data_IF_369884229205
#
_entry.id   IF_369884229205
#
_cell.length_a   1.000
_cell.length_b   1.000
_cell.length_c   1.000
_cell.angle_alpha   90.00
_cell.angle_beta   90.00
_cell.angle_gamma   90.00
#
_symmetry.space_group_name_H-M   'P 1'
#
loop_
_entity.id
_entity.type
_entity.pdbx_description
1 polymer ?
#
# COMPACT_ATOMS: atom_id res chain seq x y z
N UNK A 1 2.45 -23.32 -13.84
CA UNK A 1 1.75 -24.43 -12.73
C UNK A 1 1.34 -24.57 -11.64
N UNK A 2 0.11 -24.24 -11.29
CA UNK A 2 0.24 -24.24 -9.47
C UNK A 2 -0.47 -25.64 -8.83
N UNK A 3 -0.14 -26.16 -7.92
CA UNK A 3 -0.39 -27.37 -7.19
C UNK A 3 -1.20 -27.45 -6.46
N UNK A 4 -1.74 -26.58 -6.16
CA UNK A 4 -2.49 -26.40 -4.77
C UNK A 4 -3.57 -25.33 -4.89
N UNK A 5 -4.20 -24.97 -3.87
CA UNK A 5 -4.53 -24.18 -3.61
C UNK A 5 -3.69 -23.22 -2.66
N UNK A 6 -2.86 -23.67 -1.95
CA UNK A 6 -2.35 -22.72 -0.71
C UNK A 6 -1.23 -21.91 -1.47
N UNK A 7 -0.46 -22.99 -2.51
CA UNK A 7 0.44 -22.25 -3.70
C UNK A 7 0.15 -21.08 -4.04
N UNK A 8 -1.37 -21.03 -4.50
CA UNK A 8 -1.70 -20.25 -5.60
C UNK A 8 -2.31 -18.96 -4.93
N UNK A 9 -2.72 -19.28 -3.51
CA UNK A 9 -2.66 -17.86 -2.67
C UNK A 9 -1.03 -17.37 -2.39
N UNK A 10 0.10 -18.22 -2.25
CA UNK A 10 1.51 -17.94 -1.66
C UNK A 10 1.61 -16.89 -3.12
N UNK A 11 1.48 -16.90 -3.97
CA UNK A 11 1.82 -16.49 -5.30
C UNK A 11 0.88 -15.23 -5.19
N UNK A 12 -0.06 -14.91 -4.79
CA UNK A 12 -1.03 -14.08 -4.60
C UNK A 12 -0.45 -12.89 -4.11
N UNK A 13 -0.06 -13.37 -2.83
CA UNK A 13 0.53 -12.32 -1.96
C UNK A 13 2.40 -11.59 -2.36
N UNK A 14 2.92 -13.00 -2.81
CA UNK A 14 4.31 -12.05 -3.57
C UNK A 14 3.96 -11.19 -4.53
N UNK A 15 2.85 -11.87 -5.19
CA UNK A 15 2.42 -10.72 -5.99
C UNK A 15 2.12 -9.15 -5.98
N UNK A 16 1.21 -9.09 -4.71
CA UNK A 16 0.60 -8.20 -3.96
C UNK A 16 1.87 -7.29 -3.70
N UNK A 17 3.27 -7.94 -2.83
CA UNK A 17 4.04 -7.77 -2.49
C UNK A 17 5.23 -6.75 -3.33
N UNK A 18 4.84 -7.62 -4.47
CA UNK A 18 5.96 -6.73 -5.69
C UNK A 18 5.08 -5.21 -6.30
N UNK A 19 3.73 -5.33 -6.37
CA UNK A 19 2.99 -4.27 -6.71
C UNK A 19 3.31 -3.18 -5.73
N UNK A 20 3.35 -3.52 -4.07
CA UNK A 20 3.54 -2.44 -3.34
C UNK A 20 4.66 -2.00 -3.60
N UNK A 21 6.22 -2.59 -3.91
CA UNK A 21 7.02 -2.40 -3.69
C UNK A 21 7.47 -1.69 -4.98
N UNK A 22 6.91 -1.64 -5.75
CA UNK A 22 6.84 -1.55 -7.73
C UNK A 22 6.37 0.30 -7.07
N UNK A 23 5.33 0.05 -6.55
CA UNK A 23 4.72 1.58 -6.08
C UNK A 23 5.36 2.89 -5.23
N UNK A 24 6.23 2.24 -4.16
CA UNK A 24 6.57 2.75 -3.25
C UNK A 24 7.74 3.20 -3.72
N UNK A 25 8.51 2.20 -4.63
CA UNK A 25 10.09 2.96 -5.65
C UNK A 25 9.69 3.60 -6.20
N UNK A 26 8.53 3.90 -7.64
CA UNK A 26 8.04 4.94 -8.46
C UNK A 26 8.06 6.27 -7.44
N UNK A 27 7.48 5.81 -6.55
CA UNK A 27 6.62 6.93 -5.39
C UNK A 27 8.35 7.73 -5.25
N UNK A 28 9.16 6.92 -4.34
CA UNK A 28 10.59 7.81 -3.98
C UNK A 28 11.63 8.48 -4.86
N UNK A 29 11.11 7.62 -6.44
CA UNK A 29 11.75 8.54 -7.30
C UNK A 29 11.08 9.84 -7.71
N UNK A 30 10.22 10.22 -7.44
CA UNK A 30 9.51 10.62 -8.48
C UNK A 30 9.27 11.93 -8.00
N UNK A 31 9.13 11.89 -5.89
CA UNK A 31 8.36 12.47 -5.14
C UNK A 31 9.12 13.56 -5.19
N UNK A 32 8.41 15.19 -4.90
CA UNK A 32 9.01 16.16 -4.71
C UNK A 32 9.60 16.09 -2.83
N UNK A 33 8.63 16.17 -2.54
CA UNK A 33 8.64 15.79 -0.65
C UNK A 33 8.13 14.90 0.47
N UNK A 34 8.50 14.03 1.45
CA UNK A 34 7.35 13.70 1.72
C UNK A 34 5.97 13.43 1.26
N UNK A 35 5.33 14.21 1.73
CA UNK A 35 3.91 14.49 1.61
C UNK A 35 3.58 14.04 0.41
N UNK A 36 4.36 14.37 -1.06
CA UNK A 36 4.27 14.16 -2.45
C UNK A 36 4.55 12.97 -2.83
N UNK A 37 5.31 12.32 -1.98
CA UNK A 37 5.49 10.54 -2.29
C UNK A 37 4.71 10.05 -1.89
N UNK A 38 4.28 10.27 -0.68
CA UNK A 38 2.38 9.38 -0.07
C UNK A 38 1.84 9.59 -0.74
N UNK A 39 1.30 10.95 -1.26
CA UNK A 39 0.29 10.87 -2.51
C UNK A 39 0.84 10.18 -3.93
N UNK A 40 1.62 10.14 -4.52
CA UNK A 40 2.10 9.38 -5.82
C UNK A 40 1.99 7.73 -5.61
N UNK A 41 2.63 7.03 -4.05
CA UNK A 41 2.34 6.22 -3.80
C UNK A 41 0.98 5.53 -3.68
N UNK A 42 0.33 6.24 -2.93
CA UNK A 42 -1.51 6.13 -2.70
C UNK A 42 -1.82 6.08 -4.29
N UNK A 43 -1.81 6.86 -5.29
CA UNK A 43 -1.87 6.46 -6.33
C UNK A 43 -1.51 5.73 -7.48
N UNK A 44 -0.35 5.13 -7.22
CA UNK A 44 0.43 4.19 -8.05
C UNK A 44 -0.12 2.92 -7.49
N UNK A 45 -0.04 2.54 -5.94
CA UNK A 45 -0.45 1.25 -5.57
C UNK A 45 -2.48 0.92 -5.88
N UNK A 46 -2.79 2.06 -5.76
CA UNK A 46 -4.48 2.28 -6.05
C UNK A 46 -4.39 1.43 -7.42
N UNK A 47 -3.94 2.47 -8.64
CA UNK A 47 -4.03 1.85 -9.58
C UNK A 47 -3.69 0.55 -10.46
N UNK A 48 -2.54 0.03 -9.80
CA UNK A 48 -2.33 -1.68 -9.49
C UNK A 48 -2.88 -2.06 -9.50
N UNK A 49 -3.89 -2.04 -8.24
CA UNK A 49 -4.57 -2.69 -7.33
C UNK A 49 -6.13 -2.80 -8.30
N UNK A 50 -6.41 -1.85 -8.55
CA UNK A 50 -7.58 -1.97 -9.45
C UNK A 50 -7.74 -1.80 -11.36
N UNK A 51 -6.39 -1.69 -11.30
CA UNK A 51 -6.41 -2.51 -12.91
C UNK A 51 -6.84 -3.97 -13.39
N UNK A 52 -6.50 -4.27 -14.58
CA UNK A 52 -6.73 -5.45 -15.52
C UNK A 52 -6.31 -6.37 -14.40
N UNK A 53 -4.65 -6.81 -13.83
CA UNK A 53 -3.97 -7.31 -13.48
C UNK A 53 -4.11 -7.28 -11.52
N UNK A 54 -4.88 -6.51 -11.40
CA UNK A 54 -4.73 -6.10 -9.78
C UNK A 54 -4.85 -7.22 -8.93
N UNK A 55 -4.20 -6.67 -7.86
CA UNK A 55 -3.73 -8.06 -7.19
C UNK A 55 -5.19 -8.88 -5.86
N UNK A 56 -5.49 -9.87 -5.78
CA UNK A 56 -6.69 -10.33 -5.07
C UNK A 56 -6.10 -10.91 -4.08
N UNK A 57 -4.80 -10.81 -3.11
CA UNK A 57 -4.51 -11.10 -2.10
C UNK A 57 -5.38 -10.60 -1.03
N UNK A 58 -6.25 -11.30 -0.17
CA UNK A 58 -6.22 -10.98 1.12
C UNK A 58 -5.95 -11.26 2.47
N UNK A 59 -6.11 -10.47 2.87
CA UNK A 59 -4.78 -10.90 4.53
C UNK A 59 -5.31 -11.50 5.22
N UNK A 60 -6.83 -12.01 5.20
CA UNK A 60 -6.80 -12.90 5.81
C UNK A 60 -6.99 -14.25 5.44
N UNK A 61 -6.28 -14.55 4.59
CA UNK A 61 -5.77 -15.96 4.14
C UNK A 61 -4.93 -16.34 4.39
N UNK A 62 -3.71 -15.23 5.06
CA UNK A 62 -2.26 -15.66 5.64
C UNK A 62 -2.00 -17.20 6.61
N UNK A 63 -3.47 -16.88 7.60
CA UNK A 63 -3.46 -18.35 8.65
C UNK A 63 -3.45 -19.60 7.56
N UNK A 64 -3.49 -19.59 6.26
CA UNK A 64 -3.79 -20.69 5.47
C UNK A 64 -2.79 -21.24 4.63
N UNK A 65 -1.72 -20.42 5.13
CA UNK A 65 -0.59 -20.94 4.16
C UNK A 65 0.37 -21.49 5.14
N UNK A 66 1.68 -22.24 4.77
CA UNK A 66 2.26 -22.93 5.22
C UNK A 66 3.29 -22.09 5.93
N UNK A 67 3.49 -22.54 7.19
CA UNK A 67 4.74 -21.59 7.72
C UNK A 67 5.59 -20.81 6.84
N UNK A 68 6.46 -21.56 6.51
CA UNK A 68 7.56 -21.12 5.59
C UNK A 68 7.11 -20.03 4.64
N UNK A 69 5.98 -20.26 3.87
CA UNK A 69 5.23 -19.10 3.12
C UNK A 69 4.42 -18.14 3.73
N UNK A 70 3.97 -18.56 4.75
CA UNK A 70 3.64 -17.32 6.05
C UNK A 70 4.57 -16.24 6.05
N UNK A 71 6.09 -17.29 7.13
CA UNK A 71 7.15 -15.74 7.25
C UNK A 71 7.38 -14.91 6.56
N UNK A 72 7.73 -15.32 5.18
CA UNK A 72 8.08 -14.90 4.64
C UNK A 72 7.43 -14.01 4.10
N UNK A 73 6.21 -14.24 3.90
CA UNK A 73 5.43 -13.03 3.65
C UNK A 73 5.10 -12.16 4.40
N UNK A 74 5.26 -12.15 5.65
CA UNK A 74 4.84 -11.53 6.67
C UNK A 74 6.50 -11.22 6.87
N UNK A 75 7.24 -11.24 6.02
CA UNK A 75 8.71 -10.34 6.52
C UNK A 75 8.59 -9.16 5.17
N UNK A 76 8.25 -9.65 3.64
CA UNK A 76 7.88 -9.14 3.04
C UNK A 76 6.97 -7.78 3.13
N UNK A 77 5.63 -7.87 4.39
CA UNK A 77 5.23 -7.12 4.73
C UNK A 77 6.27 -6.10 5.57
N UNK A 78 6.24 -6.56 6.49
CA UNK A 78 7.33 -5.57 7.83
C UNK A 78 8.04 -4.71 6.80
N UNK A 79 9.07 -4.96 5.95
CA UNK A 79 10.08 -4.58 4.82
C UNK A 79 9.04 -3.07 4.46
N UNK A 80 8.11 -3.57 3.74
CA UNK A 80 7.01 -2.70 3.23
C UNK A 80 6.83 -1.53 3.93
N UNK A 81 6.19 -2.06 5.34
CA UNK A 81 5.69 -1.18 6.61
C UNK A 81 6.95 0.14 6.25
N UNK A 82 8.09 -0.26 7.29
CA UNK A 82 9.78 -0.03 7.24
C UNK A 82 9.59 1.23 7.16
N UNK A 83 9.57 0.67 5.13
CA UNK A 83 10.13 1.58 4.36
C UNK A 83 9.56 2.70 4.03
N UNK A 84 7.68 2.65 4.19
CA UNK A 84 7.16 3.27 4.38
C UNK A 84 6.62 4.74 5.05
N UNK A 85 7.21 3.94 6.55
CA UNK A 85 7.57 5.10 7.66
C UNK A 85 8.59 5.77 7.54
N UNK A 86 9.91 4.82 7.05
CA UNK A 86 10.93 6.49 6.38
C UNK A 86 10.52 7.36 5.48
N UNK A 87 9.26 7.09 4.49
CA UNK A 87 8.98 7.89 3.93
C UNK A 87 8.34 9.22 4.69
N UNK A 88 7.64 8.94 5.52
CA UNK A 88 6.65 9.47 6.85
C UNK A 88 7.45 10.24 7.67
N UNK A 89 8.59 9.73 7.81
CA UNK A 89 9.77 10.23 8.44
C UNK A 89 10.44 11.06 7.97
N UNK A 90 10.54 11.10 7.07
CA UNK A 90 11.50 11.92 5.99
C UNK A 90 9.96 13.21 5.82
N UNK A 91 9.10 13.64 5.72
CA UNK A 91 8.25 14.09 5.01
C UNK A 91 7.89 15.33 6.51
N UNK A 92 8.17 14.19 7.73
CA UNK A 92 7.50 15.14 9.28
C UNK A 92 9.02 16.01 9.39
N UNK A 93 10.47 15.75 8.63
CA UNK A 93 11.65 16.31 8.64
C UNK A 93 11.81 17.38 7.60
N UNK A 94 11.28 17.00 6.20
CA UNK A 94 11.65 17.93 5.34
C UNK A 94 10.27 19.44 5.67
N UNK A 95 9.07 19.07 6.55
CA UNK A 95 8.32 20.00 6.96
C UNK A 95 6.76 19.76 6.00
N UNK A 96 6.91 18.84 5.63
CA UNK A 96 5.56 18.43 4.16
C UNK A 96 4.59 17.92 5.27
N UNK A 97 4.57 17.01 5.70
CA UNK A 97 4.13 16.13 7.39
C UNK A 97 3.88 16.70 8.53
N UNK A 98 2.74 16.85 8.64
CA UNK A 98 2.98 17.65 10.53
C UNK A 98 2.98 16.16 11.25
N UNK A 99 3.97 16.77 12.32
CA UNK A 99 4.00 15.60 13.51
C UNK A 99 3.19 14.17 13.98
N UNK A 100 3.72 13.46 13.47
CA UNK A 100 2.23 12.01 14.36
C UNK A 100 3.00 11.17 14.68
N UNK A 101 2.25 9.58 14.59
CA UNK A 101 2.67 8.62 15.20
C UNK A 101 3.22 8.02 13.94
N UNK A 102 4.15 7.57 13.34
CA UNK A 102 4.70 7.14 11.83
C UNK A 102 3.92 5.65 12.16
N UNK A 103 4.21 4.89 13.10
CA UNK A 103 3.49 3.38 12.92
C UNK A 103 2.48 3.60 13.21
N UNK A 104 1.49 4.74 13.70
CA UNK A 104 0.20 4.27 13.54
C UNK A 104 -0.25 4.71 12.67
N UNK A 105 0.36 5.84 11.90
CA UNK A 105 -0.50 6.79 10.84
C UNK A 105 0.02 5.56 9.43
N UNK A 106 1.31 4.98 9.40
CA UNK A 106 1.47 3.75 8.69
C UNK A 106 0.59 2.52 8.77
N UNK A 107 0.43 2.03 9.23
CA UNK A 107 -0.66 1.22 9.84
C UNK A 107 -2.35 1.49 9.24
N UNK A 108 -2.79 2.61 9.51
CA UNK A 108 -4.47 3.26 9.29
C UNK A 108 -3.96 2.98 8.16
N UNK A 109 -2.75 3.91 6.99
CA UNK A 109 -3.21 3.87 5.64
C UNK A 109 -2.61 2.77 4.80
N UNK A 110 -2.11 1.70 5.39
CA UNK A 110 -1.71 0.03 4.48
C UNK A 110 -3.61 -0.33 5.33
N UNK A 111 -4.23 -0.34 5.94
CA UNK A 111 -5.38 -0.90 6.55
C UNK A 111 -6.21 -0.70 5.59
N UNK A 112 -6.00 0.97 5.15
CA UNK A 112 -7.29 1.32 4.46
C UNK A 112 -6.85 0.31 2.77
N UNK A 113 -5.87 0.36 2.52
CA UNK A 113 -5.29 0.27 0.97
C UNK A 113 -5.90 -1.33 1.09
N UNK A 114 -5.39 -2.29 1.87
CA UNK A 114 -5.64 -3.29 2.30
C UNK A 114 -6.49 -3.66 2.23
N UNK A 115 -7.89 -3.11 2.33
CA UNK A 115 -9.38 -3.19 2.49
C UNK A 115 -10.06 -3.00 1.34
N UNK A 116 -9.46 -2.72 0.30
CA UNK A 116 -10.01 -2.33 -1.01
C UNK A 116 -10.03 -3.57 -1.83
N UNK A 117 -9.38 -4.30 -1.52
CA UNK A 117 -10.20 -5.75 -2.32
C UNK A 117 -11.31 -6.31 -2.27
N UNK A 118 -11.21 -5.91 -0.61
CA UNK A 118 -12.68 -6.70 -0.03
C UNK A 118 -14.19 -5.90 -0.66
N UNK A 119 -14.12 -4.66 -1.28
CA UNK A 119 -15.58 -4.33 -1.62
C UNK A 119 -15.16 -3.91 -2.91
N UNK A 120 -14.34 -3.59 -3.80
CA UNK A 120 -13.99 -3.37 -5.12
C UNK A 120 -14.26 -4.61 -5.83
N UNK A 121 -14.97 -4.50 -7.29
CA UNK A 121 -15.45 -5.52 -7.76
C UNK A 121 -14.60 -5.28 -9.51
N UNK A 122 -14.05 -4.64 -9.94
CA UNK A 122 -13.65 -4.58 -11.35
C UNK A 122 -14.50 -3.76 -11.86
N UNK A 123 -15.34 -2.64 -11.27
CA UNK A 123 -16.06 -1.60 -12.20
C UNK A 123 -14.91 -0.06 -12.67
N UNK A 124 -14.81 -0.21 -13.40
CA UNK A 124 -13.95 1.31 -14.19
C UNK A 124 -14.37 2.48 -13.32
N UNK A 125 -15.26 2.52 -13.24
CA UNK A 125 -16.22 4.18 -12.71
C UNK A 125 -15.67 4.09 -11.37
N UNK A 126 -15.81 3.08 -10.79
CA UNK A 126 -15.43 3.10 -9.16
C UNK A 126 -13.89 3.15 -9.29
N UNK A 127 -13.07 2.25 -10.00
CA UNK A 127 -11.63 2.30 -9.88
C UNK A 127 -11.19 3.88 -10.14
N UNK A 128 -12.09 4.46 -11.22
CA UNK A 128 -11.50 6.51 -11.54
C UNK A 128 -11.70 6.87 -9.82
N UNK A 129 -12.61 6.56 -9.24
CA UNK A 129 -13.21 7.91 -8.15
C UNK A 129 -11.76 6.93 -6.84
N UNK A 130 -11.75 5.74 -7.05
CA UNK A 130 -10.92 5.03 -6.14
C UNK A 130 -9.45 5.92 -6.17
N UNK A 131 -9.02 6.27 -7.09
CA UNK A 131 -7.70 6.73 -7.63
C UNK A 131 -7.96 7.84 -7.44
N UNK A 132 -8.67 9.29 -7.65
CA UNK A 132 -9.01 10.17 -8.19
C UNK A 132 -8.95 10.57 -5.96
N UNK A 133 -9.82 9.65 -5.51
CA UNK A 133 -10.12 10.42 -4.15
C UNK A 133 -9.05 9.71 -3.29
N UNK A 134 -9.22 8.53 -2.97
CA UNK A 134 -8.43 7.56 -2.02
C UNK A 134 -6.78 8.59 -1.32
N UNK A 135 -6.12 9.13 -2.21
CA UNK A 135 -5.13 9.51 -2.05
C UNK A 135 -5.03 11.17 -1.06
N UNK A 136 -6.43 11.90 -1.50
CA UNK A 136 -6.70 13.16 -0.90
C UNK A 136 -7.57 13.02 0.28
N UNK A 137 -8.30 11.99 0.46
CA UNK A 137 -8.65 11.83 1.80
C UNK A 137 -7.64 10.99 2.73
N UNK A 138 -6.96 10.17 2.78
CA UNK A 138 -5.83 9.55 3.26
C UNK A 138 -4.68 10.41 3.27
N UNK A 139 -4.45 11.42 2.34
CA UNK A 139 -3.01 12.73 2.84
C UNK A 139 -3.63 13.85 3.48
N UNK A 140 -5.27 13.64 3.12
CA UNK A 140 -5.44 15.22 4.36
C UNK A 140 -4.99 15.33 5.57
N UNK A 141 -4.90 14.70 6.49
CA UNK A 141 -4.82 14.43 8.34
C UNK A 141 -3.24 14.42 8.11
N UNK A 142 -2.43 14.58 7.01
CA UNK A 142 -1.38 14.51 6.81
C UNK A 142 -0.56 15.75 6.85
N UNK A 143 -0.89 16.48 5.82
CA UNK A 143 -0.66 17.92 5.04
C UNK A 143 -0.22 18.73 6.39
N UNK A 144 1.00 19.46 6.65
CA UNK A 144 1.21 20.34 7.51
C UNK A 144 0.38 21.30 7.39
N UNK A 145 -0.32 22.22 8.62
CA UNK A 145 -1.03 23.51 8.17
C UNK A 145 -0.18 24.43 8.01
N UNK A 146 -0.23 24.85 6.68
CA UNK A 146 0.13 26.74 6.14
C UNK A 146 0.19 27.31 7.44
N UNK A 147 1.51 27.86 7.80
CA UNK A 147 1.39 28.92 8.31
C UNK A 147 2.02 30.31 7.40
#
# INVERSE_FOLDING_TARGET
>A
YVRNKEELVYLCYLRAGDVGREALDRAIAEGANGLDTVRRYLRYHLEAMTGERGPIAIMSEIPSLEPAHRDEILEISRRHSARFEDVLEKGIADGSIAPCDVRMTGNAIMGSLNWVPKWFHGDADVADKVVAEFPAILSAGLAASGR
#
